data_IF_463586822627
#
_entry.id   IF_463586822627
#
_cell.length_a   1.000
_cell.length_b   1.000
_cell.length_c   1.000
_cell.angle_alpha   90.00
_cell.angle_beta   90.00
_cell.angle_gamma   90.00
#
_symmetry.space_group_name_H-M   'P 1'
#
loop_
_entity.id
_entity.type
_entity.pdbx_description
1 polymer ?
#
# COMPACT_ATOMS: atom_id res chain seq x y z
N UNK A 1 -23.44 29.21 4.00
CA UNK A 1 -23.00 28.06 3.23
C UNK A 1 -21.60 28.49 2.99
N UNK A 2 -20.77 29.46 2.21
CA UNK A 2 -19.14 30.13 3.00
C UNK A 2 -18.57 30.10 3.94
N UNK A 3 -18.89 30.35 5.35
CA UNK A 3 -18.80 30.44 6.45
C UNK A 3 -18.48 28.92 6.69
N UNK A 4 -19.45 28.25 6.95
CA UNK A 4 -19.70 26.94 7.09
C UNK A 4 -18.47 25.74 6.73
N UNK A 5 -18.32 25.93 5.24
CA UNK A 5 -17.38 25.72 4.56
C UNK A 5 -15.63 26.15 4.85
N UNK A 6 -15.15 27.64 4.82
CA UNK A 6 -14.05 28.02 5.87
C UNK A 6 -13.85 27.06 7.22
N UNK A 7 -14.74 27.31 8.17
CA UNK A 7 -15.16 26.56 9.40
C UNK A 7 -14.48 24.82 9.54
N UNK A 8 -15.59 24.55 8.23
CA UNK A 8 -14.93 22.75 8.43
C UNK A 8 -13.40 22.20 7.65
N UNK A 9 -12.96 23.53 7.01
CA UNK A 9 -11.77 23.94 6.49
C UNK A 9 -10.58 24.26 7.70
N UNK A 10 -11.24 24.92 8.43
CA UNK A 10 -9.79 25.46 9.63
C UNK A 10 -10.49 24.35 10.36
N UNK A 11 -11.33 23.87 11.11
CA UNK A 11 -10.76 22.26 11.78
C UNK A 11 -10.46 21.08 11.17
N UNK A 12 -10.55 20.93 9.89
CA UNK A 12 -9.79 19.87 9.18
C UNK A 12 -8.14 19.91 9.42
N UNK A 13 -7.42 21.40 8.88
CA UNK A 13 -6.42 21.84 8.92
C UNK A 13 -5.67 21.97 10.42
N UNK A 14 -6.32 21.93 11.58
CA UNK A 14 -6.32 22.11 12.95
C UNK A 14 -6.45 20.17 13.76
N UNK A 15 -7.11 19.84 13.09
CA UNK A 15 -7.23 18.22 13.29
C UNK A 15 -6.06 17.77 12.63
N UNK A 16 -5.79 17.35 11.46
CA UNK A 16 -4.78 17.37 10.97
C UNK A 16 -3.12 17.78 11.27
N UNK A 17 -3.26 18.96 12.45
CA UNK A 17 -2.48 19.48 13.26
C UNK A 17 -1.67 18.45 14.14
N UNK A 18 -3.04 18.37 14.86
CA UNK A 18 -3.10 17.31 16.33
C UNK A 18 -2.99 16.42 15.93
N UNK A 19 -3.41 15.25 14.94
CA UNK A 19 -3.24 13.79 14.50
C UNK A 19 -1.29 14.07 14.09
N UNK A 20 -0.59 15.32 13.49
CA UNK A 20 0.88 14.72 13.23
C UNK A 20 1.43 15.35 14.73
N UNK A 21 1.12 16.46 15.29
CA UNK A 21 1.91 16.35 16.51
C UNK A 21 2.41 15.25 17.44
N UNK A 22 0.51 14.03 17.81
CA UNK A 22 0.53 13.01 17.88
C UNK A 22 1.59 11.99 17.45
N UNK A 23 1.55 11.94 15.62
CA UNK A 23 2.08 10.90 15.11
C UNK A 23 3.47 11.04 15.11
N UNK A 24 4.43 12.51 15.63
CA UNK A 24 5.65 13.04 15.43
C UNK A 24 5.94 12.53 16.92
N UNK A 25 5.37 12.20 17.95
CA UNK A 25 5.53 12.30 19.19
C UNK A 25 5.31 10.59 19.57
N UNK A 26 4.55 9.70 18.42
CA UNK A 26 4.28 8.12 18.57
C UNK A 26 5.80 7.94 17.46
N UNK A 27 6.00 8.63 16.08
CA UNK A 27 7.49 8.30 15.65
C UNK A 27 8.67 8.46 16.63
N UNK A 28 8.90 9.11 17.50
CA UNK A 28 10.13 9.22 18.48
C UNK A 28 9.96 8.05 19.47
N UNK A 29 8.69 7.69 19.53
CA UNK A 29 8.72 6.14 20.28
C UNK A 29 9.11 5.33 20.08
N UNK A 30 8.51 5.03 18.81
CA UNK A 30 8.82 4.33 17.82
C UNK A 30 10.29 3.67 17.43
N UNK A 31 10.95 4.68 17.00
CA UNK A 31 12.58 5.32 16.99
C UNK A 31 13.15 4.56 17.84
N UNK A 32 12.97 4.74 19.30
CA UNK A 32 13.40 4.58 20.54
C UNK A 32 13.47 2.80 20.47
N UNK A 33 12.48 2.64 19.93
CA UNK A 33 12.40 1.24 19.94
C UNK A 33 13.07 -0.42 19.29
N UNK A 34 13.26 0.75 17.77
CA UNK A 34 13.84 0.36 16.53
C UNK A 34 15.35 0.52 16.86
N UNK A 35 16.07 2.02 17.24
CA UNK A 35 17.27 1.57 17.63
C UNK A 35 17.76 2.43 19.07
N UNK A 36 19.27 1.75 19.51
CA UNK A 36 19.30 2.89 20.90
C UNK A 36 18.95 4.71 20.43
N UNK A 37 18.82 4.82 21.53
CA UNK A 37 18.41 6.64 21.97
C UNK A 37 19.51 7.56 21.23
N UNK A 38 20.54 6.91 21.13
CA UNK A 38 21.76 7.76 20.74
C UNK A 38 22.12 7.49 19.30
N UNK A 39 21.92 6.58 19.02
CA UNK A 39 21.93 6.22 17.39
C UNK A 39 20.82 6.75 16.46
N UNK A 40 19.09 6.62 16.94
CA UNK A 40 18.56 7.44 16.57
C UNK A 40 18.70 8.48 16.68
N UNK A 41 18.83 9.61 17.23
CA UNK A 41 19.63 11.34 17.44
C UNK A 41 20.47 11.21 16.79
N UNK A 42 21.11 10.97 16.79
CA UNK A 42 22.91 11.12 15.80
C UNK A 42 22.08 11.15 14.57
N UNK A 43 21.56 9.58 14.04
CA UNK A 43 20.93 9.38 12.72
C UNK A 43 19.68 10.03 12.45
N UNK A 44 18.69 11.03 13.15
CA UNK A 44 18.06 11.96 12.55
C UNK A 44 18.66 13.34 12.69
N UNK A 45 19.63 13.80 13.24
CA UNK A 45 20.41 14.99 13.20
C UNK A 45 21.20 15.35 11.68
N UNK A 46 21.95 13.97 11.77
CA UNK A 46 22.71 14.05 9.98
C UNK A 46 21.96 14.17 8.81
N UNK A 47 20.62 13.12 8.91
CA UNK A 47 19.73 13.35 8.15
C UNK A 47 18.94 14.35 7.39
N UNK A 48 18.29 15.08 8.75
CA UNK A 48 18.51 16.27 8.39
C UNK A 48 19.07 17.27 7.79
N UNK A 49 20.60 17.25 8.49
CA UNK A 49 21.66 17.90 7.74
C UNK A 49 21.69 17.70 6.48
N UNK A 50 21.76 16.29 6.19
CA UNK A 50 22.27 16.09 4.67
C UNK A 50 21.45 16.76 3.98
N UNK A 51 19.52 16.20 4.14
CA UNK A 51 18.65 16.67 3.31
C UNK A 51 18.30 18.24 3.14
N UNK A 52 18.69 18.97 4.21
CA UNK A 52 18.47 20.64 4.15
C UNK A 52 20.20 21.15 3.14
N UNK A 53 21.14 20.51 3.57
CA UNK A 53 22.23 20.51 2.63
C UNK A 53 22.08 20.49 0.89
N UNK A 54 21.15 18.98 0.74
CA UNK A 54 21.19 18.51 -0.47
C UNK A 54 20.28 19.56 -0.89
N UNK A 55 19.09 19.87 -0.59
CA UNK A 55 18.29 21.03 -0.65
C UNK A 55 18.65 21.82 -1.40
N UNK A 56 19.74 22.88 -0.34
CA UNK A 56 20.31 23.74 -0.67
C UNK A 56 21.53 23.97 -2.09
N UNK A 57 22.24 22.82 -2.00
CA UNK A 57 23.08 23.28 -3.18
C UNK A 57 22.40 21.80 -4.34
N UNK A 58 21.63 21.87 -4.73
CA UNK A 58 20.82 21.37 -6.05
C UNK A 58 21.39 19.94 -6.10
N UNK A 59 21.92 19.34 -5.70
CA UNK A 59 22.84 18.23 -5.68
C UNK A 59 22.14 17.08 -5.86
N UNK A 60 20.47 17.06 -5.50
CA UNK A 60 19.55 15.75 -5.46
C UNK A 60 19.91 14.79 -6.78
N UNK A 61 20.35 15.75 -8.16
CA UNK A 61 20.66 14.59 -9.08
C UNK A 61 21.86 13.66 -9.15
N UNK A 62 22.59 13.37 -8.39
CA UNK A 62 24.06 13.29 -7.89
C UNK A 62 23.62 11.76 -7.36
N UNK A 63 22.38 10.67 -7.43
CA UNK A 63 22.59 9.22 -7.02
C UNK A 63 21.14 9.13 -8.01
N UNK A 64 21.97 9.44 -9.84
CA UNK A 64 20.95 8.85 -10.49
C UNK A 64 21.97 7.14 -10.53
N UNK A 65 20.93 6.08 -9.55
CA UNK A 65 20.83 4.57 -9.88
C UNK A 65 20.89 3.75 -10.98
N UNK A 66 20.83 4.73 -12.36
CA UNK A 66 19.96 3.96 -12.91
C UNK A 66 21.29 2.63 -13.60
N UNK A 67 21.67 1.77 -12.68
CA UNK A 67 22.78 0.82 -13.29
C UNK A 67 21.94 -0.39 -13.17
N UNK A 68 20.81 -0.92 -12.92
CA UNK A 68 20.59 -2.20 -13.04
C UNK A 68 19.47 -2.32 -14.23
N UNK A 69 19.94 -2.03 -15.51
CA UNK A 69 19.50 -2.90 -16.89
C UNK A 69 18.90 -4.35 -16.41
N UNK A 70 18.58 -4.93 -15.31
CA UNK A 70 17.93 -6.36 -15.82
C UNK A 70 17.24 -6.45 -17.02
N UNK A 71 18.25 -7.00 -18.32
CA UNK A 71 17.07 -7.76 -19.15
C UNK A 71 15.53 -8.35 -18.62
N UNK A 72 14.70 -7.69 -19.19
CA UNK A 72 13.61 -8.36 -19.14
C UNK A 72 13.65 -9.71 -19.67
N UNK A 73 13.03 -10.76 -18.77
CA UNK A 73 12.44 -12.00 -19.64
C UNK A 73 11.76 -11.94 -20.12
N UNK A 74 11.92 -12.85 -21.53
CA UNK A 74 11.06 -13.26 -22.43
C UNK A 74 9.90 -13.55 -21.92
N UNK A 75 9.56 -14.03 -21.10
CA UNK A 75 8.27 -14.69 -20.26
C UNK A 75 7.80 -13.97 -19.42
N UNK A 76 6.93 -13.00 -20.20
CA UNK A 76 5.88 -12.02 -19.91
C UNK A 76 4.93 -13.23 -19.20
N UNK A 77 4.83 -13.26 -18.06
CA UNK A 77 3.04 -13.89 -17.44
C UNK A 77 2.58 -13.01 -17.63
N UNK A 78 1.04 -13.33 -18.12
CA UNK A 78 -0.05 -12.06 -18.43
C UNK A 78 -0.35 -11.79 -17.10
N UNK A 79 -0.30 -10.55 -16.84
CA UNK A 79 -0.96 -10.03 -15.69
C UNK A 79 -2.78 -10.52 -15.71
N UNK A 80 -3.20 -10.82 -16.73
CA UNK A 80 -4.90 -11.14 -16.42
C UNK A 80 -4.35 -12.41 -17.68
N UNK A 81 -5.85 -13.60 -17.19
CA UNK A 81 -6.05 -14.73 -18.04
C UNK A 81 -6.15 -14.36 -19.35
N UNK A 82 -6.11 -14.43 -20.13
CA UNK A 82 -6.42 -14.30 -21.79
C UNK A 82 -7.93 -14.21 -22.30
N UNK A 83 -8.61 -15.03 -21.22
CA UNK A 83 -9.96 -15.27 -21.26
C UNK A 83 -10.66 -13.98 -21.13
N UNK A 84 -9.73 -13.32 -20.35
CA UNK A 84 -10.81 -11.30 -19.76
C UNK A 84 -11.11 -10.37 -20.76
N UNK A 85 -10.41 -10.90 -22.05
CA UNK A 85 -10.15 -9.66 -23.44
C UNK A 85 -10.70 -10.77 -24.09
N UNK A 86 -12.13 -10.74 -24.46
CA UNK A 86 -12.89 -10.81 -25.69
C UNK A 86 -12.36 -9.85 -26.83
N UNK A 87 -12.45 -10.96 -27.86
CA UNK A 87 -11.90 -9.65 -29.01
C UNK A 87 -13.41 -8.49 -29.59
N UNK A 88 -14.74 -8.42 -28.87
CA UNK A 88 -15.08 -7.47 -28.66
C UNK A 88 -14.84 -6.83 -27.71
N UNK A 89 -14.71 -7.42 -26.38
CA UNK A 89 -14.36 -6.10 -25.09
C UNK A 89 -13.26 -4.72 -25.89
N UNK A 90 -12.13 -5.79 -26.12
CA UNK A 90 -10.50 -5.23 -26.97
C UNK A 90 -11.41 -3.95 -28.16
N UNK A 91 -12.09 -4.47 -28.86
CA UNK A 91 -12.69 -3.75 -29.81
C UNK A 91 -13.36 -2.57 -29.19
N UNK A 92 -14.20 -2.49 -28.02
CA UNK A 92 -15.09 -1.51 -27.60
C UNK A 92 -14.30 -0.83 -27.12
N UNK A 93 -12.87 -0.73 -26.22
CA UNK A 93 -11.91 -0.37 -25.49
C UNK A 93 -11.21 0.50 -26.42
N UNK A 94 -10.54 0.24 -27.86
CA UNK A 94 -10.20 0.86 -28.85
C UNK A 94 -10.45 2.69 -29.10
N UNK A 95 -11.31 2.91 -28.57
CA UNK A 95 -11.86 4.64 -28.69
C UNK A 95 -11.31 5.21 -27.12
N UNK A 96 -10.63 4.35 -26.28
CA UNK A 96 -10.64 4.70 -24.64
C UNK A 96 -9.63 6.06 -24.85
N UNK A 97 -10.16 6.86 -23.65
CA UNK A 97 -9.78 8.27 -23.47
C UNK A 97 -9.18 7.89 -21.93
N UNK A 98 -9.41 7.40 -21.47
CA UNK A 98 -8.16 6.54 -20.09
C UNK A 98 -7.67 5.50 -20.18
N UNK A 99 -6.54 5.89 -20.15
CA UNK A 99 -5.20 4.39 -20.12
C UNK A 99 -4.26 4.53 -18.74
N UNK A 100 -4.49 3.19 -18.10
CA UNK A 100 -3.88 2.97 -16.50
C UNK A 100 -2.73 2.44 -17.04
N UNK A 101 -1.83 2.97 -16.66
CA UNK A 101 -0.03 2.32 -16.19
C UNK A 101 0.10 0.85 -15.23
N UNK A 102 0.80 0.42 -16.21
CA UNK A 102 1.18 -1.28 -15.31
C UNK A 102 2.45 -1.38 -15.51
N UNK A 103 2.91 -0.80 -15.78
CA UNK A 103 4.90 -0.80 -15.73
C UNK A 103 5.54 -1.45 -14.93
N UNK A 104 5.27 -0.85 -13.77
CA UNK A 104 6.01 -1.70 -12.65
C UNK A 104 5.62 -3.11 -12.46
N UNK A 105 4.24 -3.36 -12.11
CA UNK A 105 3.73 -4.83 -12.14
C UNK A 105 3.91 -5.56 -13.29
N UNK A 106 3.79 -5.44 -14.13
CA UNK A 106 4.44 -6.01 -15.26
C UNK A 106 6.18 -6.18 -15.40
N UNK A 107 6.72 -5.26 -15.37
CA UNK A 107 8.37 -5.55 -15.34
C UNK A 107 9.19 -6.04 -13.94
N UNK A 108 8.25 -5.40 -12.74
CA UNK A 108 8.84 -6.36 -11.52
C UNK A 108 7.98 -7.69 -10.96
N UNK A 109 6.56 -7.65 -11.39
CA UNK A 109 6.47 -8.92 -11.22
C UNK A 109 6.27 -9.68 -9.87
N UNK A 110 5.59 -8.83 -9.23
CA UNK A 110 5.68 -8.83 -7.72
C UNK A 110 4.23 -9.72 -7.49
N UNK A 111 4.55 -10.01 -5.91
CA UNK A 111 3.29 -10.32 -4.99
C UNK A 111 2.36 -9.55 -4.22
N UNK A 112 3.06 -8.21 -4.21
CA UNK A 112 2.59 -7.20 -2.84
C UNK A 112 1.60 -6.41 -3.18
N UNK A 113 0.90 -6.36 -1.94
CA UNK A 113 -0.51 -5.61 -2.22
C UNK A 113 -0.62 -4.72 -3.15
N UNK A 114 0.34 -3.78 -3.70
CA UNK A 114 0.19 -2.84 -4.47
C UNK A 114 -0.05 -3.19 -5.68
N UNK A 115 0.73 -4.57 -6.18
CA UNK A 115 0.57 -4.90 -7.56
C UNK A 115 -0.86 -5.88 -7.42
N UNK A 116 -1.41 -6.63 -6.61
CA UNK A 116 -2.82 -6.88 -6.27
C UNK A 116 -3.97 -6.23 -6.65
N UNK A 117 -3.59 -4.82 -5.85
CA UNK A 117 -4.72 -3.43 -6.49
C UNK A 117 -4.31 -3.47 -8.15
N UNK A 118 -3.24 -2.84 -8.61
CA UNK A 118 -2.87 -2.67 -9.92
C UNK A 118 -3.11 -3.97 -10.37
N UNK A 119 -3.50 -4.86 -10.58
CA UNK A 119 -3.70 -6.54 -11.05
C UNK A 119 -5.61 -6.52 -11.26
N UNK A 120 -6.25 -6.23 -10.15
CA UNK A 120 -7.42 -6.33 -9.61
C UNK A 120 -8.48 -5.48 -10.57
N UNK A 121 -7.53 -4.08 -10.40
CA UNK A 121 -7.99 -2.31 -11.33
C UNK A 121 -8.10 -3.01 -12.59
N UNK A 122 -6.97 -3.07 -13.17
CA UNK A 122 -6.59 -3.49 -15.01
C UNK A 122 -7.49 -4.47 -15.42
N UNK A 123 -8.00 -5.67 -14.91
CA UNK A 123 -8.82 -6.63 -15.31
C UNK A 123 -10.22 -6.15 -15.49
N UNK A 124 -10.75 -5.17 -14.34
CA UNK A 124 -11.85 -4.81 -14.27
C UNK A 124 -11.93 -3.40 -15.15
N UNK A 125 -10.96 -2.99 -15.35
CA UNK A 125 -10.84 -1.40 -15.87
C UNK A 125 -11.04 -2.14 -17.61
N UNK A 126 -10.99 -2.78 -18.26
CA UNK A 126 -11.01 -4.07 -19.27
C UNK A 126 -12.17 -4.57 -19.48
N UNK A 127 -13.16 -5.07 -18.66
CA UNK A 127 -14.29 -5.65 -18.55
C UNK A 127 -15.10 -5.20 -18.47
N UNK A 128 -15.03 -4.01 -18.03
CA UNK A 128 -16.25 -3.26 -17.49
C UNK A 128 -15.96 -1.43 -18.86
N UNK A 129 -15.33 -1.89 -19.49
CA UNK A 129 -14.84 -0.72 -20.53
C UNK A 129 -14.51 0.57 -20.08
N UNK A 130 -13.89 0.94 -19.02
CA UNK A 130 -13.40 2.45 -18.47
C UNK A 130 -12.37 2.76 -18.65
N UNK A 131 -11.05 2.15 -18.92
CA UNK A 131 -9.57 2.72 -19.04
C UNK A 131 -9.06 1.24 -19.98
N UNK A 132 -7.94 1.74 -20.98
CA UNK A 132 -6.91 0.59 -21.46
C UNK A 132 -5.86 0.69 -20.52
N UNK A 133 -5.34 -0.58 -20.08
CA UNK A 133 -3.49 -0.38 -19.50
C UNK A 133 -2.99 -0.53 -20.69
N UNK A 134 -1.45 0.29 -20.20
CA UNK A 134 -0.93 0.46 -20.77
C UNK A 134 0.33 0.59 -20.66
N UNK A 135 1.39 0.04 -21.02
CA UNK A 135 3.04 -0.17 -20.37
C UNK A 135 4.00 1.18 -21.12
N UNK A 136 5.12 1.36 -20.51
CA UNK A 136 5.88 2.71 -21.11
C UNK A 136 6.83 1.47 -21.75
N UNK A 137 7.87 1.00 -22.59
CA UNK A 137 8.59 0.66 -23.14
C UNK A 137 9.25 1.31 -24.13
N UNK A 138 11.04 1.04 -24.24
CA UNK A 138 11.69 1.65 -25.16
C UNK A 138 11.48 2.94 -25.39
N UNK A 139 10.60 3.46 -24.80
CA UNK A 139 10.36 5.16 -24.59
C UNK A 139 9.25 5.31 -25.35
N UNK A 140 8.31 3.97 -25.60
CA UNK A 140 7.01 4.25 -26.35
C UNK A 140 5.50 3.98 -25.45
N UNK A 141 4.81 5.09 -24.90
CA UNK A 141 4.14 4.19 -24.29
C UNK A 141 2.73 2.82 -25.50
N UNK A 142 2.82 2.24 -24.72
CA UNK A 142 2.14 1.03 -25.53
C UNK A 142 1.19 -0.12 -24.83
N UNK A 143 -0.39 -0.47 -25.63
CA UNK A 143 -1.49 -0.86 -25.20
C UNK A 143 -0.66 -1.54 -24.94
N UNK A 144 -1.38 -2.81 -23.39
CA UNK A 144 -0.67 -3.87 -22.75
C UNK A 144 -1.09 -4.97 -23.76
N UNK A 145 -2.13 -4.75 -24.60
CA UNK A 145 -2.93 -6.33 -25.04
C UNK A 145 -2.42 -5.78 -26.33
N UNK A 146 -1.69 -7.21 -27.42
CA UNK A 146 -1.19 -7.10 -28.46
C UNK A 146 -2.73 -7.68 -29.54
N UNK A 147 -3.27 -6.69 -29.99
CA UNK A 147 -4.81 -6.74 -30.66
C UNK A 147 -4.81 -6.07 -32.17
N UNK A 148 -5.22 -6.32 -33.20
CA UNK A 148 -5.54 -5.46 -34.44
C UNK A 148 -6.66 -4.18 -34.02
N UNK A 149 -7.61 -4.46 -33.68
CA UNK A 149 -8.45 -3.20 -32.75
C UNK A 149 -7.75 -2.51 -31.91
N UNK A 150 -6.91 -3.14 -31.19
CA UNK A 150 -6.00 -1.89 -29.73
C UNK A 150 -4.54 -1.06 -30.79
N UNK A 151 -4.61 0.42 -30.61
CA UNK A 151 -3.35 1.26 -31.19
C UNK A 151 -2.46 0.40 -30.53
N UNK A 152 -1.10 -0.22 -30.97
CA UNK A 152 0.37 -0.52 -30.93
C UNK A 152 0.60 0.43 -29.68
N UNK A 153 0.95 1.65 -30.29
CA UNK A 153 1.80 2.75 -29.75
C UNK A 153 0.19 4.18 -29.41
N UNK A 154 0.09 4.14 -28.11
CA UNK A 154 -0.39 5.12 -27.51
C UNK A 154 -0.34 6.34 -27.68
N UNK A 155 -0.87 7.58 -28.04
CA UNK A 155 -0.48 8.93 -28.78
C UNK A 155 -2.08 9.71 -27.85
N UNK A 156 -1.68 10.26 -26.98
CA UNK A 156 -2.30 11.28 -26.61
C UNK A 156 -3.06 12.70 -27.13
N UNK A 157 -4.61 12.47 -26.74
CA UNK A 157 -5.63 13.58 -27.45
C UNK A 157 -6.01 14.69 -26.61
N UNK A 158 -6.39 15.66 -26.71
CA UNK A 158 -6.87 16.62 -25.91
C UNK A 158 -7.78 15.97 -24.97
N UNK A 159 -8.05 15.77 -23.37
CA UNK A 159 -9.78 15.35 -22.54
C UNK A 159 -8.55 14.07 -22.26
N UNK A 160 -7.55 13.21 -23.10
CA UNK A 160 -7.43 12.27 -22.72
C UNK A 160 -6.78 11.85 -20.81
N UNK A 161 -6.86 11.29 -20.12
CA UNK A 161 -5.99 10.97 -18.81
C UNK A 161 -5.66 9.89 -18.70
N UNK A 162 -4.36 10.17 -18.32
CA UNK A 162 -3.29 8.99 -17.75
C UNK A 162 -3.04 8.86 -16.45
N UNK A 163 -3.29 7.31 -15.97
CA UNK A 163 -3.72 7.22 -14.52
C UNK A 163 -2.11 6.43 -13.89
N UNK A 164 -1.75 6.94 -13.19
CA UNK A 164 -0.63 6.07 -12.84
C UNK A 164 -1.21 5.39 -11.48
N UNK A 165 -1.33 4.17 -11.55
CA UNK A 165 -2.03 3.59 -10.71
C UNK A 165 -1.24 2.62 -9.62
N UNK A 166 0.20 2.54 -10.80
CA UNK A 166 0.81 1.42 -9.93
C UNK A 166 2.63 2.76 -9.06
N UNK A 167 3.33 1.65 -8.47
CA UNK A 167 4.54 1.94 -7.92
C UNK A 167 5.46 3.02 -8.75
N UNK A 168 4.88 4.13 -9.48
CA UNK A 168 5.53 4.58 -10.56
C UNK A 168 7.17 5.20 -10.17
N UNK A 169 7.28 5.30 -9.21
CA UNK A 169 8.52 5.87 -8.47
C UNK A 169 10.16 5.32 -9.43
N UNK A 170 10.19 3.92 -9.08
CA UNK A 170 11.27 3.35 -9.66
C UNK A 170 11.05 3.64 -10.99
N UNK A 171 10.19 3.92 -11.90
CA UNK A 171 10.36 4.09 -13.43
C UNK A 171 10.16 5.73 -13.73
N UNK A 172 9.84 6.65 -12.62
CA UNK A 172 9.37 7.97 -13.18
C UNK A 172 10.57 8.61 -14.22
N UNK A 173 11.48 8.69 -14.39
CA UNK A 173 11.89 8.85 -15.93
C UNK A 173 11.57 8.61 -16.88
N UNK A 174 11.00 7.65 -17.25
CA UNK A 174 10.52 6.64 -18.42
C UNK A 174 8.87 7.38 -18.69
N UNK A 175 8.38 7.87 -17.48
CA UNK A 175 7.12 8.11 -17.25
C UNK A 175 6.90 9.77 -17.62
N UNK A 176 7.92 10.67 -17.35
CA UNK A 176 8.02 11.92 -17.24
C UNK A 176 7.74 12.45 -18.89
N UNK A 177 8.81 12.08 -20.06
CA UNK A 177 8.25 12.04 -20.92
C UNK A 177 6.36 12.04 -21.50
N UNK A 178 5.84 11.58 -20.73
CA UNK A 178 4.29 10.90 -21.17
C UNK A 178 4.00 11.99 -20.49
N UNK A 179 4.33 12.49 -19.17
CA UNK A 179 3.90 12.94 -18.32
C UNK A 179 3.66 14.59 -19.30
N UNK A 180 4.17 14.89 -19.81
CA UNK A 180 4.91 16.04 -20.30
C UNK A 180 3.87 16.21 -21.49
N UNK A 181 3.95 15.48 -22.43
CA UNK A 181 3.24 15.15 -23.79
C UNK A 181 1.69 14.82 -23.59
N UNK A 182 1.27 14.74 -22.41
CA UNK A 182 -0.48 14.67 -21.84
C UNK A 182 -0.15 15.85 -21.64
N UNK A 183 0.37 17.05 -20.74
CA UNK A 183 -0.01 18.21 -20.81
C UNK A 183 0.23 18.96 -22.00
N UNK A 184 0.79 18.97 -22.94
CA UNK A 184 0.80 19.26 -24.24
C UNK A 184 -0.41 19.64 -24.81
N UNK A 185 -1.03 18.56 -24.71
CA UNK A 185 -2.71 18.32 -25.62
C UNK A 185 -3.60 18.52 -24.81
N UNK A 186 -3.33 19.19 -23.46
CA UNK A 186 -4.33 19.20 -22.49
C UNK A 186 -5.37 18.38 -22.08
N UNK A 187 -4.39 17.08 -21.49
CA UNK A 187 -4.79 16.16 -20.96
C UNK A 187 -5.02 16.52 -19.86
N UNK A 188 -5.30 15.30 -18.97
CA UNK A 188 -5.22 15.12 -17.66
C UNK A 188 -4.43 14.06 -16.88
N UNK A 189 -3.11 14.60 -15.67
CA UNK A 189 -2.45 13.21 -14.97
C UNK A 189 -3.45 12.85 -14.25
N UNK A 190 -3.83 11.91 -13.58
CA UNK A 190 -4.19 11.36 -12.08
C UNK A 190 -3.31 10.50 -11.57
N UNK A 191 -2.60 10.78 -9.92
CA UNK A 191 -1.90 10.21 -9.75
C UNK A 191 -2.51 8.99 -8.22
N UNK A 192 -2.14 8.09 -8.32
CA UNK A 192 -2.86 6.95 -7.44
C UNK A 192 -2.04 7.08 -6.44
N UNK A 193 -2.12 7.26 -4.97
CA UNK A 193 -1.60 7.47 -3.91
C UNK A 193 -1.53 6.29 -2.74
N UNK A 194 -0.58 4.99 -2.59
CA UNK A 194 -0.96 3.97 -2.24
C UNK A 194 -0.45 3.97 -0.24
N UNK A 195 0.75 5.30 -0.36
CA UNK A 195 0.86 5.47 0.92
C UNK A 195 1.84 6.70 0.81
N UNK A 196 2.36 7.65 1.87
CA UNK A 196 3.25 8.31 2.38
C UNK A 196 4.46 8.55 2.97
N UNK A 197 4.66 7.28 2.86
CA UNK A 197 5.28 6.20 4.02
C UNK A 197 7.28 6.62 3.54
N UNK A 198 7.37 6.37 2.44
CA UNK A 198 8.93 7.27 2.14
C UNK A 198 9.09 8.62 2.61
N UNK A 199 8.09 9.20 3.07
CA UNK A 199 8.43 10.46 2.75
C UNK A 199 7.94 10.77 4.47
N UNK A 200 7.32 10.44 5.36
CA UNK A 200 6.50 10.70 6.62
C UNK A 200 7.06 9.52 7.38
N UNK A 201 7.78 8.75 7.14
CA UNK A 201 8.19 7.82 7.87
C UNK A 201 9.85 6.99 7.24
N UNK A 202 10.23 7.60 6.30
CA UNK A 202 11.18 7.54 5.79
C UNK A 202 12.52 6.25 6.34
N UNK A 203 12.63 6.20 7.51
CA UNK A 203 13.42 4.94 8.16
C UNK A 203 12.97 3.61 8.07
N UNK A 204 11.81 3.66 7.54
CA UNK A 204 11.09 2.62 7.53
C UNK A 204 11.36 1.80 5.95
N UNK A 205 11.65 2.55 5.21
CA UNK A 205 12.08 2.28 3.58
C UNK A 205 13.79 2.68 3.43
N UNK A 206 14.57 1.62 2.66
CA UNK A 206 15.81 2.11 2.21
C UNK A 206 15.77 3.86 1.45
N UNK A 207 17.15 4.50 2.05
CA UNK A 207 17.23 5.96 1.35
C UNK A 207 16.94 5.90 0.02
N UNK A 208 17.29 4.89 -1.03
CA UNK A 208 17.15 5.12 -2.49
C UNK A 208 15.91 4.99 -2.42
N UNK A 209 14.99 4.78 -2.15
CA UNK A 209 13.57 4.66 -2.08
C UNK A 209 13.02 5.16 -1.78
N UNK A 210 13.91 6.47 -0.73
CA UNK A 210 13.17 7.45 -0.45
C UNK A 210 13.17 9.17 -1.16
N UNK A 211 14.71 8.84 -1.88
CA UNK A 211 15.13 9.42 -2.62
C UNK A 211 14.78 9.55 -4.16
N UNK A 212 14.18 8.36 -4.46
CA UNK A 212 13.14 8.23 -5.54
C UNK A 212 11.46 8.31 -5.50
N UNK A 213 11.16 8.25 -4.23
CA UNK A 213 9.83 8.61 -4.11
C UNK A 213 9.67 10.03 -3.65
N UNK A 214 10.60 10.68 -3.51
CA UNK A 214 11.16 12.13 -3.50
C UNK A 214 10.45 12.90 -4.60
N UNK A 215 11.24 12.65 -5.33
CA UNK A 215 11.88 12.96 -7.11
C UNK A 215 10.54 12.40 -7.68
N UNK A 216 9.67 11.54 -7.26
CA UNK A 216 8.64 11.19 -8.01
C UNK A 216 7.34 12.10 -7.60
N UNK A 217 7.61 12.12 -6.45
CA UNK A 217 6.63 12.81 -5.51
C UNK A 217 6.10 14.72 -5.86
N UNK A 218 7.55 14.98 -6.27
CA UNK A 218 7.85 16.58 -6.44
C UNK A 218 7.49 16.64 -7.90
N UNK A 219 8.14 16.11 -8.60
CA UNK A 219 7.75 16.01 -10.55
C UNK A 219 6.58 15.58 -10.89
N UNK A 220 5.88 14.38 -10.19
CA UNK A 220 4.70 13.80 -11.11
C UNK A 220 3.98 14.16 -10.19
N UNK A 221 3.40 14.14 -8.55
CA UNK A 221 2.44 13.62 -7.93
C UNK A 221 2.04 15.18 -7.51
N UNK A 222 3.38 16.47 -7.39
CA UNK A 222 2.39 17.60 -7.38
C UNK A 222 2.15 18.16 -8.62
N UNK A 223 2.41 17.95 -9.64
CA UNK A 223 1.94 18.31 -11.05
C UNK A 223 0.06 17.44 -11.32
N UNK A 224 0.34 16.62 -10.55
CA UNK A 224 -0.64 15.58 -11.36
C UNK A 224 -2.43 17.03 -10.97
N UNK A 225 -3.35 16.44 -11.97
CA UNK A 225 -4.73 17.11 -11.74
C UNK A 225 -5.11 16.56 -10.71
N UNK A 226 -5.21 15.27 -10.12
CA UNK A 226 -5.87 14.67 -9.23
C UNK A 226 -4.98 13.44 -8.78
N UNK A 227 -5.09 13.58 -7.15
CA UNK A 227 -4.70 12.51 -6.21
C UNK A 227 -5.22 11.41 -5.74
N UNK A 228 -5.36 10.48 -5.64
CA UNK A 228 -6.31 9.60 -5.49
C UNK A 228 -5.57 8.73 -4.36
N UNK A 229 -6.17 8.58 -3.55
CA UNK A 229 -5.34 7.55 -2.49
C UNK A 229 -6.48 6.26 -2.09
N UNK A 230 -5.81 5.33 -1.27
CA UNK A 230 -6.20 3.90 -1.44
C UNK A 230 -6.88 4.56 -0.60
N UNK A 231 -7.35 5.22 0.90
CA UNK A 231 -7.67 5.60 1.87
C UNK A 231 -7.89 7.03 2.25
N UNK A 232 -9.24 7.26 3.42
CA UNK A 232 -8.74 9.07 3.85
C UNK A 232 -7.97 9.12 4.58
N UNK A 233 -7.66 8.09 5.40
CA UNK A 233 -6.31 8.59 6.22
C UNK A 233 -5.04 8.51 5.25
N UNK A 234 -4.97 7.97 3.74
CA UNK A 234 -3.71 8.71 3.02
C UNK A 234 -4.01 9.91 2.25
N UNK A 235 -4.94 10.22 2.35
CA UNK A 235 -5.41 11.67 1.48
C UNK A 235 -5.30 12.68 2.62
N UNK A 236 -5.43 12.40 4.06
CA UNK A 236 -5.49 13.23 4.76
C UNK A 236 -4.34 13.24 5.15
N UNK A 237 -3.21 12.44 5.30
CA UNK A 237 -1.37 12.55 5.30
C UNK A 237 -0.99 13.13 4.12
N UNK A 238 -1.33 13.14 2.73
CA UNK A 238 -0.91 13.84 1.73
C UNK A 238 -1.54 15.39 2.49
N UNK A 239 -2.68 16.14 2.31
CA UNK A 239 -2.50 17.00 2.14
C UNK A 239 -2.00 18.22 3.55
N UNK A 240 -1.83 16.93 4.24
CA UNK A 240 -1.29 17.38 6.18
C UNK A 240 0.27 17.59 5.83
N UNK A 241 0.64 16.79 4.80
CA UNK A 241 2.14 16.97 4.32
C UNK A 241 2.30 17.88 3.64
N UNK A 242 1.57 18.18 2.75
CA UNK A 242 2.18 19.54 1.20
C UNK A 242 1.47 20.65 1.88
N UNK A 243 0.90 20.76 2.97
CA UNK A 243 0.45 22.00 3.79
C UNK A 243 2.12 22.58 4.90
N UNK A 244 2.54 21.23 5.73
CA UNK A 244 3.45 21.48 6.40
C UNK A 244 4.69 22.03 5.87
N UNK A 245 4.93 21.35 4.37
CA UNK A 245 6.38 21.53 3.76
C UNK A 245 6.37 22.78 2.66
N UNK A 246 4.96 23.17 2.78
CA UNK A 246 4.53 24.76 2.07
C UNK A 246 4.87 24.13 0.70
N UNK A 247 4.47 22.65 0.23
CA UNK A 247 4.48 22.22 -1.40
C UNK A 247 3.68 23.65 -2.43
N UNK A 248 4.14 23.45 -3.18
CA UNK A 248 3.63 24.10 -4.48
C UNK A 248 3.09 22.86 -5.61
N UNK A 249 1.31 23.07 -5.90
CA UNK A 249 0.63 22.06 -6.31
C UNK A 249 0.07 22.43 -7.37
N UNK A 250 -0.12 21.76 -8.36
CA UNK A 250 -0.78 22.06 -9.71
C UNK A 250 -2.31 23.15 -9.20
N UNK A 251 -2.57 24.45 -9.92
CA UNK A 251 -3.67 24.84 -8.91
C UNK A 251 -5.30 24.19 -9.29
N UNK A 252 -5.67 24.27 -8.45
CA UNK A 252 -7.19 23.49 -8.33
C UNK A 252 -6.67 21.54 -8.34
N UNK A 253 -5.68 21.46 -7.47
CA UNK A 253 -5.43 20.06 -7.29
C UNK A 253 -6.65 19.90 -6.36
N UNK A 254 -7.51 18.18 -7.28
CA UNK A 254 -8.52 16.88 -7.01
C UNK A 254 -7.73 16.22 -5.98
N UNK A 255 -8.29 16.33 -4.61
CA UNK A 255 -7.59 14.95 -3.67
C UNK A 255 -9.18 13.99 -3.78
N UNK A 256 -9.17 12.55 -4.06
CA UNK A 256 -10.07 11.65 -4.28
C UNK A 256 -9.56 10.43 -3.03
N UNK A 257 -10.66 10.14 -2.42
CA UNK A 257 -9.97 8.29 -1.95
C UNK A 257 -11.12 7.18 -1.92
N UNK A 258 -10.51 6.27 -2.01
CA UNK A 258 -11.62 4.77 -2.42
C UNK A 258 -11.43 3.75 -1.68
N UNK A 259 -12.07 2.91 -1.52
CA UNK A 259 -11.64 1.44 -0.79
C UNK A 259 -11.30 0.82 -1.80
N UNK A 260 -10.28 -0.01 -0.69
CA UNK A 260 -9.44 -1.62 -1.78
C UNK A 260 -10.68 -2.34 -1.50
N UNK A 261 -10.93 -3.74 -2.51
CA UNK A 261 -11.57 -4.85 -2.72
C UNK A 261 -10.86 -5.62 -1.69
N UNK A 262 -11.07 -6.67 -0.99
CA UNK A 262 -10.84 -7.77 -0.13
C UNK A 262 -11.23 -9.04 -0.51
N UNK A 263 -11.71 -9.66 -1.58
CA UNK A 263 -11.99 -10.62 -2.31
C UNK A 263 -11.03 -11.62 -2.89
N UNK A 264 -10.27 -12.72 -3.12
CA UNK A 264 -9.80 -13.52 -4.01
C UNK A 264 -10.49 -13.91 -4.88
N UNK A 265 -9.96 -14.24 -6.11
CA UNK A 265 -9.95 -14.90 -7.63
C UNK A 265 -10.24 -16.54 -6.76
N UNK A 266 -11.43 -17.00 -6.86
CA UNK A 266 -11.92 -17.85 -6.22
C UNK A 266 -11.17 -19.07 -7.67
N UNK A 267 -10.11 -19.20 -7.47
CA UNK A 267 -9.56 -20.22 -8.39
C UNK A 267 -9.74 -21.96 -7.37
N UNK A 268 -10.75 -22.45 -7.30
CA UNK A 268 -11.54 -23.40 -6.67
C UNK A 268 -10.03 -24.86 -7.05
N UNK A 269 -9.23 -24.93 -7.53
CA UNK A 269 -8.25 -25.85 -8.12
C UNK A 269 -7.16 -25.42 -7.61
N UNK A 270 -7.02 -24.72 -7.33
CA UNK A 270 -5.44 -24.25 -6.35
C UNK A 270 -6.00 -24.88 -4.98
N UNK A 271 -5.44 -26.50 -4.89
CA UNK A 271 -4.74 -26.67 -3.29
C UNK A 271 -3.83 -26.02 -2.20
N UNK A 272 -4.01 -25.81 -1.16
CA UNK A 272 -2.81 -25.41 -0.49
C UNK A 272 -1.61 -26.44 -0.40
N UNK A 273 -0.55 -25.44 0.20
CA UNK A 273 1.24 -26.28 -0.09
C UNK A 273 0.77 -27.28 1.15
N UNK A 274 1.79 -28.47 1.12
CA UNK A 274 2.21 -29.16 2.46
C UNK A 274 2.36 -28.42 3.59
N UNK A 275 2.91 -27.36 3.37
CA UNK A 275 3.71 -26.39 4.22
C UNK A 275 2.83 -26.07 4.97
N UNK A 276 1.40 -25.18 4.11
CA UNK A 276 0.22 -25.01 5.13
C UNK A 276 -0.92 -25.73 5.50
N UNK A 277 -1.17 -26.84 5.17
CA UNK A 277 -1.42 -27.59 5.50
C UNK A 277 -1.28 -28.53 6.68
N UNK A 278 0.58 -28.24 7.17
CA UNK A 278 0.66 -28.72 8.03
C UNK A 278 0.77 -27.41 8.97
N UNK A 279 0.38 -26.37 8.78
CA UNK A 279 -0.39 -25.45 9.95
C UNK A 279 -1.40 -25.83 10.64
N UNK A 280 -2.84 -26.63 9.76
CA UNK A 280 -3.69 -26.50 10.41
C UNK A 280 -3.63 -28.31 11.04
N UNK A 281 -2.95 -28.71 10.99
CA UNK A 281 -2.69 -30.49 11.18
C UNK A 281 -2.38 -30.82 12.14
N UNK A 282 -2.25 -29.78 12.91
CA UNK A 282 -2.19 -29.33 14.30
C UNK A 282 -3.52 -28.80 14.90
N UNK A 283 -3.79 -29.13 16.01
CA UNK A 283 -5.38 -28.55 16.35
C UNK A 283 -5.00 -27.48 17.65
N UNK A 284 -3.78 -27.21 17.53
CA UNK A 284 -3.57 -26.08 19.10
C UNK A 284 -3.86 -24.75 17.82
N UNK A 285 -4.71 -23.57 18.84
CA UNK A 285 -5.04 -22.49 17.55
C UNK A 285 -4.11 -21.74 17.60
N UNK A 286 -4.13 -21.13 16.21
CA UNK A 286 -2.73 -20.30 15.94
C UNK A 286 -3.57 -18.75 15.32
N UNK A 287 -2.72 -17.48 15.70
CA UNK A 287 -3.18 -16.43 15.42
C UNK A 287 -1.73 -16.17 13.89
N UNK A 288 -2.38 -15.40 12.97
CA UNK A 288 -1.78 -15.11 11.92
C UNK A 288 -1.31 -14.19 11.54
N UNK A 289 -0.25 -13.73 11.09
CA UNK A 289 0.46 -12.33 10.69
C UNK A 289 0.80 -12.30 8.80
N UNK A 290 -0.27 -11.45 8.29
CA UNK A 290 0.18 -11.44 7.11
C UNK A 290 1.43 -9.76 6.36
N UNK A 291 2.14 -10.06 5.75
CA UNK A 291 2.76 -9.30 4.84
C UNK A 291 4.48 -9.34 5.12
N UNK A 292 5.10 -8.56 4.19
CA UNK A 292 6.40 -8.81 4.08
C UNK A 292 6.99 -8.21 5.33
N UNK A 293 8.47 -9.38 5.70
CA UNK A 293 9.12 -8.94 6.88
C UNK A 293 9.61 -7.68 6.74
N UNK A 294 9.29 -6.35 7.06
CA UNK A 294 10.12 -5.03 7.06
C UNK A 294 9.56 -4.23 8.88
N UNK A 295 10.55 -3.54 8.98
CA UNK A 295 10.74 -3.13 10.38
C UNK A 295 8.97 -2.55 10.98
N UNK A 296 8.67 -2.04 9.93
CA UNK A 296 7.50 -1.12 10.16
C UNK A 296 5.83 -2.02 10.35
N UNK A 297 5.98 -3.52 9.93
CA UNK A 297 5.20 -4.02 9.88
C UNK A 297 5.15 -4.72 11.65
N UNK A 298 6.13 -4.30 12.31
CA UNK A 298 6.13 -4.79 13.56
C UNK A 298 6.07 -6.47 14.28
N UNK A 299 6.66 -6.79 13.49
CA UNK A 299 6.62 -8.46 13.79
C UNK A 299 7.47 -8.86 15.00
N UNK A 300 8.43 -7.87 15.68
CA UNK A 300 9.38 -8.07 16.80
C UNK A 300 8.30 -7.59 18.16
N UNK A 301 7.19 -6.59 18.14
CA UNK A 301 6.14 -6.64 18.99
C UNK A 301 5.16 -7.87 19.13
N UNK A 302 4.69 -8.28 17.95
CA UNK A 302 4.18 -9.63 17.83
C UNK A 302 4.92 -10.53 18.56
N UNK A 303 6.11 -10.74 18.23
CA UNK A 303 7.22 -11.68 18.71
C UNK A 303 7.01 -12.15 20.44
N UNK A 304 7.56 -10.38 21.00
CA UNK A 304 7.59 -10.03 22.31
C UNK A 304 6.63 -10.44 22.90
N UNK A 305 4.83 -10.43 22.39
CA UNK A 305 3.85 -10.81 23.07
C UNK A 305 3.42 -11.96 22.97
N UNK A 306 4.23 -12.73 21.93
CA UNK A 306 3.64 -14.72 22.01
C UNK A 306 5.09 -15.06 23.04
N UNK A 307 6.25 -14.43 23.25
CA UNK A 307 7.14 -15.15 24.00
C UNK A 307 6.74 -14.83 25.47
N UNK A 308 6.22 -13.79 25.70
CA UNK A 308 5.55 -13.62 26.86
C UNK A 308 4.37 -14.17 26.99
N UNK A 309 3.41 -14.95 26.31
CA UNK A 309 2.36 -15.51 26.62
C UNK A 309 2.74 -16.87 26.74
N UNK A 310 4.15 -17.67 26.11
CA UNK A 310 4.36 -19.04 25.96
C UNK A 310 5.14 -18.76 27.54
N UNK A 311 5.93 -17.89 27.93
CA UNK A 311 6.40 -17.96 29.57
C UNK A 311 5.33 -17.80 30.64
N UNK A 312 4.16 -17.51 29.99
CA UNK A 312 2.92 -18.27 30.99
C UNK A 312 2.34 -19.25 30.94
N UNK A 313 3.13 -19.84 29.87
CA UNK A 313 1.96 -21.80 29.49
C UNK A 313 0.96 -21.35 28.64
N UNK A 314 0.77 -20.40 27.80
CA UNK A 314 -0.85 -20.36 26.78
C UNK A 314 0.61 -21.23 25.58
N UNK A 315 -0.36 -22.37 25.07
CA UNK A 315 0.10 -22.86 24.07
C UNK A 315 -0.74 -22.21 22.78
N UNK A 316 -0.68 -21.33 22.40
CA UNK A 316 -1.09 -20.56 21.36
C UNK A 316 -0.03 -20.38 20.49
N UNK A 317 -0.04 -20.48 19.15
CA UNK A 317 0.87 -20.79 17.92
C UNK A 317 0.79 -19.01 17.36
N UNK A 318 2.04 -18.94 16.94
CA UNK A 318 2.10 -17.66 16.09
C UNK A 318 2.30 -18.55 14.47
N UNK A 319 1.73 -17.78 13.45
CA UNK A 319 2.01 -18.31 12.18
C UNK A 319 2.42 -17.06 11.25
N UNK A 320 3.60 -16.60 10.87
CA UNK A 320 4.19 -15.69 9.83
C UNK A 320 3.86 -16.04 8.50
N UNK A 321 2.99 -15.61 7.00
CA UNK A 321 3.26 -15.31 6.20
C UNK A 321 3.64 -14.06 5.58
N UNK A 322 4.66 -14.52 4.90
CA UNK A 322 5.30 -13.51 4.00
C UNK A 322 6.67 -13.90 3.82
N UNK A 323 7.46 -12.91 2.45
CA UNK A 323 8.75 -13.25 2.31
C UNK A 323 9.56 -12.26 3.25
N UNK A 324 11.05 -12.13 3.60
CA UNK A 324 11.83 -11.35 3.71
C UNK A 324 11.47 -10.37 3.18
N UNK A 325 11.96 -8.87 3.41
CA UNK A 325 11.52 -7.37 3.15
C UNK A 325 13.11 -7.03 2.95
N UNK A 326 13.36 -5.40 3.51
CA UNK A 326 13.92 -4.61 3.42
C UNK A 326 14.49 -4.80 5.41
N UNK A 327 16.07 -4.77 5.58
CA UNK A 327 16.15 -4.79 6.88
C UNK A 327 15.41 -5.87 7.89
N UNK A 328 15.30 -7.54 6.81
CA UNK A 328 14.54 -8.28 7.54
C UNK A 328 15.60 -8.80 8.60
N UNK A 329 16.81 -9.23 8.02
CA UNK A 329 17.82 -9.92 8.44
C UNK A 329 17.64 -10.14 9.54
N UNK A 330 18.06 -9.09 10.60
CA UNK A 330 17.95 -9.59 12.45
C UNK A 330 16.47 -10.18 12.50
N UNK A 331 15.52 -10.26 12.05
CA UNK A 331 14.28 -10.47 12.62
C UNK A 331 14.61 -12.04 11.90
N UNK A 332 14.88 -12.62 10.77
CA UNK A 332 14.91 -13.42 10.25
C UNK A 332 15.67 -14.55 10.79
N UNK A 333 16.95 -13.90 11.53
CA UNK A 333 17.46 -14.69 12.30
C UNK A 333 16.74 -14.93 14.03
N UNK A 334 16.35 -13.86 14.47
CA UNK A 334 15.44 -13.85 15.49
C UNK A 334 14.50 -15.08 15.36
N UNK A 335 13.49 -15.11 14.45
CA UNK A 335 12.81 -16.44 14.06
C UNK A 335 13.02 -17.57 13.90
N UNK A 336 14.18 -17.43 13.10
CA UNK A 336 14.96 -18.91 13.05
C UNK A 336 15.54 -19.44 14.15
N UNK A 337 16.44 -18.53 14.83
CA UNK A 337 17.12 -18.98 16.32
C UNK A 337 16.04 -18.95 17.54
N UNK A 338 14.90 -19.26 16.81
CA UNK A 338 13.97 -19.41 18.11
C UNK A 338 13.34 -20.30 18.88
N UNK A 339 13.51 -20.68 20.21
CA UNK A 339 13.37 -22.12 20.41
C UNK A 339 11.78 -22.80 20.02
N UNK A 340 10.97 -21.78 19.97
CA UNK A 340 9.68 -22.15 19.69
C UNK A 340 9.60 -22.47 17.76
N UNK A 341 10.51 -21.86 17.23
CA UNK A 341 10.50 -22.43 15.93
C UNK A 341 10.54 -23.64 15.40
N UNK A 342 9.59 -24.10 14.61
CA UNK A 342 8.96 -25.41 14.00
C UNK A 342 7.65 -25.64 14.70
N UNK A 343 7.47 -24.98 16.20
CA UNK A 343 6.73 -25.99 16.68
C UNK A 343 5.41 -25.01 16.90
N UNK A 344 5.48 -23.25 18.05
CA UNK A 344 5.12 -22.82 18.06
C UNK A 344 4.59 -21.77 17.51
N UNK A 345 6.06 -21.29 16.73
CA UNK A 345 6.40 -20.32 15.50
C UNK A 345 6.50 -20.79 14.58
N UNK A 346 5.75 -21.02 13.57
CA UNK A 346 6.28 -21.00 11.90
C UNK A 346 6.21 -19.90 11.02
N UNK A 347 7.01 -19.92 10.30
CA UNK A 347 7.12 -18.73 9.52
C UNK A 347 6.78 -19.57 7.57
N UNK A 348 6.01 -19.36 7.18
CA UNK A 348 5.46 -19.36 5.97
C UNK A 348 5.81 -18.39 4.69
N UNK A 349 7.51 -18.40 4.09
CA UNK A 349 8.05 -17.31 2.94
C UNK A 349 7.73 -17.33 1.64
N UNK A 350 7.00 -18.31 1.40
CA UNK A 350 6.57 -18.99 -0.08
C UNK A 350 5.40 -19.05 -0.13
N UNK A 351 4.58 -18.68 0.65
CA UNK A 351 3.21 -18.77 0.46
C UNK A 351 2.51 -18.48 -0.93
N UNK A 352 1.56 -19.08 -1.20
CA UNK A 352 0.75 -18.36 -2.45
C UNK A 352 -0.79 -18.02 -2.00
N UNK A 353 -1.47 -17.80 -2.93
CA UNK A 353 -2.68 -16.83 -2.12
C UNK A 353 -3.98 -18.25 -1.82
N UNK A 354 -3.67 -19.66 -2.43
CA UNK A 354 -4.32 -20.83 -2.06
C UNK A 354 -3.51 -21.14 -0.24
N UNK A 355 -2.96 -20.68 0.24
CA UNK A 355 -1.96 -21.00 1.03
C UNK A 355 -2.44 -19.64 2.35
N UNK A 356 -2.70 -19.17 1.74
CA UNK A 356 -3.20 -17.38 2.47
C UNK A 356 -5.09 -18.10 2.33
N UNK A 357 -5.46 -18.51 1.49
CA UNK A 357 -7.35 -19.04 2.00
C UNK A 357 -7.11 -19.81 3.07
N UNK A 358 -6.09 -20.80 2.59
CA UNK A 358 -6.12 -21.96 3.95
C UNK A 358 -6.24 -21.48 4.89
N UNK A 359 -4.97 -20.52 5.05
CA UNK A 359 -4.78 -20.03 6.91
C UNK A 359 -5.43 -19.26 7.19
N UNK A 360 -6.30 -17.91 6.32
CA UNK A 360 -7.19 -17.33 6.57
C UNK A 360 -8.14 -17.85 7.52
N UNK A 361 -8.71 -19.11 6.52
CA UNK A 361 -10.15 -19.80 7.09
C UNK A 361 -9.85 -20.45 8.16
N UNK A 362 -8.26 -20.81 8.93
CA UNK A 362 -8.53 -21.67 9.78
C UNK A 362 -7.85 -20.95 10.92
N UNK A 363 -7.23 -19.94 10.90
CA UNK A 363 -6.74 -19.20 11.90
C UNK A 363 -7.71 -18.51 13.09
N UNK A 364 -7.30 -18.28 14.60
CA UNK A 364 -7.91 -17.93 15.98
C UNK A 364 -8.15 -16.59 15.30
N UNK A 365 -7.05 -15.42 15.26
CA UNK A 365 -7.22 -14.24 14.56
C UNK A 365 -6.17 -13.81 13.63
N UNK A 366 -6.34 -12.75 12.98
CA UNK A 366 -5.24 -12.19 12.61
C UNK A 366 -4.83 -10.96 13.70
N UNK A 367 -3.60 -11.05 13.93
CA UNK A 367 -2.45 -10.14 14.26
C UNK A 367 -1.80 -9.09 13.12
N UNK A 368 -2.00 -8.01 13.74
CA UNK A 368 -1.67 -7.19 12.37
C UNK A 368 -0.93 -5.62 13.14
N UNK A 369 0.28 -6.16 13.45
CA UNK A 369 1.36 -4.98 14.77
C UNK A 369 1.67 -4.07 13.74
N UNK A 370 1.45 -3.63 12.43
CA UNK A 370 1.76 -2.59 12.11
C UNK A 370 2.28 -1.16 12.64
N UNK A 371 2.79 -0.50 12.19
CA UNK A 371 3.58 0.79 12.65
C UNK A 371 2.65 2.44 12.29
N UNK A 372 2.63 2.01 10.89
CA UNK A 372 2.21 2.50 9.52
C UNK A 372 1.52 1.81 8.68
N UNK A 373 0.43 2.36 8.05
CA UNK A 373 -0.05 1.78 6.57
C UNK A 373 -0.80 2.58 5.73
N UNK A 374 -1.03 2.45 4.77
CA UNK A 374 -1.55 3.31 3.22
C UNK A 374 -3.24 2.54 3.35
N UNK A 375 -3.47 1.49 3.72
CA UNK A 375 -4.89 1.18 3.96
C UNK A 375 -4.83 -0.02 4.71
N UNK A 376 -4.36 -1.11 4.91
CA UNK A 376 -4.62 -2.82 5.46
C UNK A 376 -5.43 -3.83 5.19
N UNK A 377 -4.73 -3.64 3.66
CA UNK A 377 -5.18 -5.03 2.71
C UNK A 377 -5.53 -6.63 3.69
N UNK A 378 -4.70 -6.84 4.28
CA UNK A 378 -4.69 -8.28 5.06
C UNK A 378 -5.42 -7.94 6.38
N UNK A 379 -6.28 -6.58 7.03
CA UNK A 379 -7.33 -6.81 7.79
C UNK A 379 -8.97 -6.85 7.26
N UNK A 380 -8.82 -6.36 6.02
CA UNK A 380 -9.95 -6.48 5.04
C UNK A 380 -10.23 -7.83 4.43
N UNK A 381 -9.27 -8.85 4.15
CA UNK A 381 -8.75 -9.83 3.35
C UNK A 381 -9.67 -10.70 4.80
N UNK A 382 -8.74 -10.51 6.37
CA UNK A 382 -9.37 -11.51 7.72
C UNK A 382 -11.17 -11.14 7.34
N UNK A 383 -11.41 -9.96 7.42
CA UNK A 383 -12.62 -9.48 7.63
C UNK A 383 -13.53 -10.71 6.81
N UNK A 384 -13.32 -10.92 5.27
CA UNK A 384 -13.78 -11.81 4.19
C UNK A 384 -13.91 -12.76 4.74
N UNK A 385 -13.23 -13.30 5.93
CA UNK A 385 -13.17 -14.94 6.71
C UNK A 385 -14.06 -15.04 7.68
N UNK A 386 -14.44 -13.67 7.49
CA UNK A 386 -15.46 -13.55 9.41
C UNK A 386 -14.01 -13.33 10.52
N UNK A 387 -13.05 -13.40 10.44
CA UNK A 387 -11.82 -13.99 11.03
C UNK A 387 -11.25 -12.85 11.75
N UNK A 388 -11.50 -12.87 13.37
CA UNK A 388 -11.09 -11.87 14.15
C UNK A 388 -9.87 -10.95 14.03
N UNK A 389 -9.96 -9.46 14.20
CA UNK A 389 -8.52 -9.02 14.08
C UNK A 389 -8.18 -8.25 15.20
N UNK A 390 -6.71 -8.55 15.61
CA UNK A 390 -6.01 -7.79 16.45
C UNK A 390 -5.32 -6.64 15.87
N UNK A 391 -5.21 -5.85 15.81
CA UNK A 391 -4.60 -4.94 15.40
C UNK A 391 -3.71 -3.84 15.79
N UNK A 392 -2.75 -2.73 15.49
CA UNK A 392 -2.25 -1.81 15.97
C UNK A 392 -3.63 -0.17 15.67
N UNK A 393 -3.49 0.55 17.22
CA UNK A 393 -4.22 1.66 17.03
C UNK A 393 -4.22 2.82 15.91
N UNK A 394 -4.35 2.46 14.47
CA UNK A 394 -4.05 3.25 13.69
C UNK A 394 -5.18 4.10 12.50
N UNK A 395 -5.26 5.39 12.64
CA UNK A 395 -6.00 5.60 12.10
C UNK A 395 -6.45 5.12 10.81
N UNK A 396 -5.93 5.01 9.73
CA UNK A 396 -6.13 3.88 8.93
C UNK A 396 -6.94 2.87 9.29
N UNK A 397 -6.23 1.79 10.13
CA UNK A 397 -7.19 0.75 10.44
C UNK A 397 -8.47 1.11 11.37
N UNK A 398 -8.62 1.90 11.94
CA UNK A 398 -10.03 3.01 12.50
C UNK A 398 -11.14 2.92 11.09
N UNK A 399 -10.34 3.76 10.44
CA UNK A 399 -11.00 3.98 8.84
C UNK A 399 -11.56 2.33 8.55
N UNK A 400 -10.55 1.44 8.20
CA UNK A 400 -10.74 -0.01 7.51
C UNK A 400 -11.57 -0.90 8.41
N UNK A 401 -11.39 -1.03 9.78
CA UNK A 401 -11.65 -1.80 10.47
C UNK A 401 -13.20 -1.38 11.53
N UNK A 402 -12.89 -0.46 11.64
CA UNK A 402 -13.73 0.13 12.91
C UNK A 402 -14.31 -0.23 13.81
N UNK A 403 -15.58 -0.40 14.38
CA UNK A 403 -15.46 -1.01 16.03
C UNK A 403 -15.57 -2.75 15.95
N UNK A 404 -15.34 -3.63 14.85
CA UNK A 404 -15.16 -4.83 14.25
C UNK A 404 -13.54 -4.88 14.87
N UNK A 405 -12.77 -4.48 15.23
CA UNK A 405 -11.44 -4.73 15.78
C UNK A 405 -11.28 -4.53 16.74
N UNK A 406 -10.15 -5.44 17.23
CA UNK A 406 -9.65 -4.83 18.34
C UNK A 406 -8.13 -4.47 18.78
N UNK A 407 -8.31 -3.23 19.02
CA UNK A 407 -7.17 -2.09 19.25
C UNK A 407 -6.22 -2.38 20.27
N UNK A 408 -4.91 -2.60 19.73
CA UNK A 408 -4.09 -2.51 20.67
C UNK A 408 -3.24 -0.93 20.29
N UNK A 409 -2.38 -0.82 21.58
CA UNK A 409 -1.35 0.29 22.02
C UNK A 409 -0.42 0.41 21.09
N UNK A 410 -0.13 1.08 19.69
CA UNK A 410 1.15 1.01 19.04
C UNK A 410 2.39 0.44 19.88
N UNK A 411 3.30 -0.22 19.75
CA UNK A 411 4.67 -1.11 20.65
C UNK A 411 4.45 -1.27 21.26
N UNK A 412 3.06 -1.28 22.05
CA UNK A 412 2.65 -2.26 23.52
C UNK A 412 2.68 -3.63 23.12
N UNK A 413 3.42 -4.51 23.19
CA UNK A 413 3.29 -6.05 23.18
C UNK A 413 3.07 -6.60 24.11
N UNK A 414 2.64 -5.65 25.63
CA UNK A 414 2.22 -6.06 26.84
C UNK A 414 0.58 -6.33 26.90
N UNK A 415 -0.09 -4.69 25.93
CA UNK A 415 -1.69 -4.70 25.40
C UNK A 415 -1.75 -5.80 24.34
N UNK A 416 -0.56 -5.84 23.36
CA UNK A 416 -1.02 -6.90 22.86
C UNK A 416 -0.94 -8.51 23.01
N UNK A 417 -0.19 -8.91 23.68
CA UNK A 417 -0.37 -9.93 24.97
C UNK A 417 -1.88 -10.35 25.47
N UNK A 418 -2.34 -9.25 26.02
CA UNK A 418 -3.23 -9.25 26.56
C UNK A 418 -4.65 -9.61 25.82
N UNK A 419 -4.47 -8.75 25.19
CA UNK A 419 -5.64 -8.74 23.56
C UNK A 419 -5.56 -10.52 23.36
N UNK A 420 -4.51 -10.69 22.84
CA UNK A 420 -4.40 -12.35 22.27
C UNK A 420 -4.90 -12.86 23.08
N UNK A 421 -4.22 -13.15 24.43
CA UNK A 421 -4.67 -14.02 25.82
C UNK A 421 -6.65 -14.10 25.79
N UNK A 422 -7.11 -12.58 26.12
CA UNK A 422 -8.57 -13.05 25.55
C UNK A 422 -9.35 -13.57 25.01
N UNK A 423 -8.88 -13.57 23.33
CA UNK A 423 -9.44 -14.50 22.42
C UNK A 423 -8.93 -15.66 22.32
N UNK A 424 -7.71 -16.20 23.01
CA UNK A 424 -7.26 -17.40 23.23
C UNK A 424 -8.48 -18.07 24.00
N UNK A 425 -8.25 -17.62 25.43
CA UNK A 425 -9.05 -18.03 26.68
C UNK A 425 -10.84 -18.13 26.21
N UNK A 426 -11.25 -17.19 25.48
CA UNK A 426 -12.78 -16.42 25.25
C UNK A 426 -12.56 -16.73 23.63
N UNK A 427 -12.64 -17.72 22.82
CA UNK A 427 -12.77 -17.56 21.53
C UNK A 427 -14.34 -16.93 21.22
N UNK A 428 -14.24 -15.82 19.70
CA UNK A 428 -15.11 -15.43 19.69
C UNK A 428 -15.54 -15.84 18.10
N UNK A 429 -16.37 -16.05 17.85
CA UNK A 429 -17.76 -16.20 17.08
C UNK A 429 -17.28 -15.30 15.96
N UNK A 430 -17.24 -15.86 14.46
CA UNK A 430 -16.60 -14.60 13.17
C UNK A 430 -17.41 -13.41 13.28
N UNK A 431 -16.77 -12.38 13.69
CA UNK A 431 -16.93 -10.80 13.45
C UNK A 431 -16.84 -10.49 11.88
N UNK A 432 -18.03 -10.23 11.47
CA UNK A 432 -18.20 -9.87 9.62
C UNK A 432 -17.47 -8.22 9.75
N UNK A 433 -15.80 -7.77 9.98
CA UNK A 433 -15.71 -6.70 8.98
C UNK A 433 -16.48 -6.51 7.90
N UNK A 434 -17.26 -4.98 7.84
CA UNK A 434 -17.58 -4.79 6.16
C UNK A 434 -16.56 -4.41 5.78
N UNK A 435 -16.49 -5.52 4.38
CA UNK A 435 -15.42 -5.46 3.28
C UNK A 435 -16.30 -5.32 1.71
N UNK A 436 -15.52 -4.69 0.68
CA UNK A 436 -15.80 -4.47 -0.15
C UNK A 436 -15.12 -5.23 -1.08
N UNK A 437 -16.25 -5.19 -2.39
CA UNK A 437 -15.44 -6.38 -3.33
C UNK A 437 -14.60 -5.65 -4.45
N UNK A 438 -13.67 -6.24 -5.20
CA UNK A 438 -13.03 -5.65 -6.33
C UNK A 438 -13.96 -4.68 -7.26
N UNK A 439 -15.03 -5.44 -7.37
CA UNK A 439 -15.56 -4.83 -8.71
C UNK A 439 -16.33 -3.27 -8.34
N UNK A 440 -16.89 -3.52 -6.38
CA UNK A 440 -17.32 -1.99 -6.15
C UNK A 440 -16.31 -1.03 -6.16
N UNK A 441 -14.83 -1.56 -5.61
CA UNK A 441 -13.97 -0.48 -5.50
C UNK A 441 -13.19 -0.01 -6.92
N UNK A 442 -13.26 -1.17 -8.08
CA UNK A 442 -12.69 -0.79 -9.26
C UNK A 442 -14.08 0.78 -9.93
N UNK A 443 -15.40 0.37 -9.49
CA UNK A 443 -16.70 1.14 -9.58
C UNK A 443 -15.92 2.69 -8.97
N UNK A 444 -16.18 2.45 -7.90
CA UNK A 444 -15.47 3.91 -7.03
C UNK A 444 -14.57 4.88 -7.96
N UNK A 445 -13.41 3.86 -8.05
CA UNK A 445 -12.37 4.12 -8.81
C UNK A 445 -12.64 5.00 -10.26
N UNK A 446 -13.60 4.37 -11.17
CA UNK A 446 -13.59 4.66 -12.05
C UNK A 446 -14.66 6.28 -11.71
N UNK A 447 -15.31 5.91 -11.29
CA UNK A 447 -16.40 7.59 -10.94
C UNK A 447 -15.36 8.39 -10.32
N UNK A 448 -14.44 8.42 -9.99
CA UNK A 448 -13.45 9.10 -9.57
C UNK A 448 -11.92 9.84 -10.53
N UNK A 449 -12.22 8.63 -11.85
CA UNK A 449 -11.50 9.05 -12.47
C UNK A 449 -12.37 9.71 -13.66
N UNK A 450 -13.84 9.78 -13.95
CA UNK A 450 -14.43 10.09 -15.04
C UNK A 450 -15.45 10.54 -14.92
N UNK A 451 -16.03 10.75 -13.40
CA UNK A 451 -17.35 11.85 -13.16
C UNK A 451 -16.37 13.42 -12.20
N UNK A 452 -15.42 13.29 -11.65
CA UNK A 452 -14.68 13.94 -10.87
C UNK A 452 -15.20 13.80 -9.83
N UNK A 453 -15.34 13.25 -8.86
CA UNK A 453 -16.70 12.93 -7.66
C UNK A 453 -15.60 12.62 -6.60
N UNK A 454 -14.19 13.33 -6.76
CA UNK A 454 -13.40 13.43 -5.80
C UNK A 454 -14.11 14.60 -4.46
N UNK A 455 -13.14 13.89 -3.17
CA UNK A 455 -14.53 14.39 -2.07
C UNK A 455 -13.77 15.82 -1.81
N UNK A 456 -12.01 16.25 -1.61
CA UNK A 456 -11.61 17.60 -1.55
C UNK A 456 -10.86 18.26 -2.85
N UNK A 457 -10.69 19.49 -2.51
CA UNK A 457 -9.63 19.77 -3.32
C UNK A 457 -8.36 21.05 -2.47
N UNK A 458 -7.56 20.92 -2.82
CA UNK A 458 -6.26 22.44 -2.59
C UNK A 458 -6.36 23.33 -2.86
N UNK A 459 -7.06 24.00 -1.99
CA UNK A 459 -6.93 25.36 -2.31
C UNK A 459 -5.48 26.09 -2.55
N UNK A 460 -5.03 27.55 -3.36
CA UNK A 460 -3.65 27.77 -2.79
C UNK A 460 -4.09 28.87 -1.58
N UNK A 461 -3.39 28.55 -1.12
CA UNK A 461 -3.12 29.70 0.06
C UNK A 461 -1.95 30.89 -0.40
N UNK A 462 -2.70 32.11 -0.73
CA UNK A 462 -2.14 33.02 -1.15
C UNK A 462 -0.92 33.32 -0.53
N UNK A 463 0.59 33.60 -1.16
CA UNK A 463 1.47 34.09 -0.29
C UNK A 463 0.84 35.69 0.38
N UNK A 464 0.97 34.67 1.59
CA UNK A 464 0.68 36.83 2.63
C UNK A 464 2.55 37.51 2.44
#
# INVERSE_FOLDING_TARGET
MAQQIEHESEIAVFLASQIQQENLEMNRRRLAYALDPVTAFVYFKLREFYWTLTRRLGLAHLHDGSRTRRRLSRNRRPLLPGELASDDTLSAISSASVFIDVTPTLRFGGKTGVQRVVREIAKRAIRDRFALPVIVENGELLSYYDHPSLPRSVKFREGDKFVLLDTSWGVRSEHLPFVQALADVGGRLITVLHDLIPLIHPLSVSPEMTAEFNEWFEKIVLKSDRVICVSKSTAMNFIAYVAREGLVTKPHLRVGWWRLGADFDDDDSAQASAEAQAVTANEAPYFLTVGTLEPRKGYPIALDAFERLWSKGVDARYVVIGRAGWQSQSLEHRIRQHREFGRRLLWLDQANDADLHHCYTHACALVYPSMIEGFGLPLVEAGRYGLPVIASDLPVFRETGGDHVRYFNVLDSIDLAEKIETLYREPIEKEKIPTYSWDDSARDLADLILNDACQTHIQRQSPA
#
